data_IF_964398111905
#
_entry.id   IF_964398111905
#
_cell.length_a   1.000
_cell.length_b   1.000
_cell.length_c   1.000
_cell.angle_alpha   90.00
_cell.angle_beta   90.00
_cell.angle_gamma   90.00
#
_symmetry.space_group_name_H-M   'P 1'
#
loop_
_entity.id
_entity.type
_entity.pdbx_description
1 polymer ?
#
# COMPACT_ATOMS: atom_id res chain seq x y z
N UNK A 1 -14.75 -8.68 -15.77
CA UNK A 1 -13.68 -8.11 -17.10
C UNK A 1 -12.27 -7.72 -16.36
N UNK A 2 -11.36 -8.73 -16.23
CA UNK A 2 -9.97 -8.50 -15.52
C UNK A 2 -9.22 -7.13 -15.81
N UNK A 3 -9.62 -6.60 -14.73
CA UNK A 3 -8.49 -5.52 -14.51
C UNK A 3 -7.15 -5.44 -14.52
N UNK A 4 -6.56 -5.43 -15.80
CA UNK A 4 -4.81 -5.92 -16.11
C UNK A 4 -4.32 -4.87 -15.23
N UNK A 5 -3.71 -4.61 -14.35
CA UNK A 5 -2.71 -3.66 -13.57
C UNK A 5 -1.48 -4.14 -14.44
N UNK A 6 -1.02 -4.11 -15.20
CA UNK A 6 -0.20 -3.78 -16.06
C UNK A 6 0.00 -2.56 -16.76
N UNK A 7 1.27 -1.87 -16.58
CA UNK A 7 1.36 -0.51 -17.10
C UNK A 7 0.47 0.42 -17.06
N UNK A 8 -0.72 0.18 -16.25
CA UNK A 8 -2.17 1.32 -15.61
C UNK A 8 -1.31 2.30 -14.46
N UNK A 9 -0.80 1.83 -13.76
CA UNK A 9 0.00 2.90 -12.73
C UNK A 9 1.48 3.12 -12.71
N UNK A 10 2.14 2.05 -13.45
CA UNK A 10 3.80 2.75 -13.76
C UNK A 10 4.25 2.24 -15.13
N UNK A 11 4.41 3.55 -16.31
CA UNK A 11 4.52 2.75 -17.36
C UNK A 11 5.95 2.45 -17.50
N UNK A 12 5.91 1.49 -19.08
CA UNK A 12 7.65 1.13 -19.39
C UNK A 12 8.81 2.14 -19.22
N UNK A 13 8.16 3.87 -20.07
CA UNK A 13 9.11 4.68 -19.62
C UNK A 13 9.34 5.10 -18.03
N UNK A 14 8.42 4.65 -17.31
CA UNK A 14 8.74 5.38 -15.93
C UNK A 14 9.81 4.10 -15.41
N UNK A 15 9.69 2.88 -15.42
CA UNK A 15 10.21 1.86 -15.48
C UNK A 15 12.24 1.94 -15.67
N UNK A 16 11.91 2.56 -17.40
CA UNK A 16 13.23 2.49 -17.54
C UNK A 16 13.91 3.97 -17.33
N UNK A 17 12.91 4.93 -16.87
CA UNK A 17 13.75 6.17 -15.73
C UNK A 17 14.22 5.87 -14.22
N UNK A 18 13.14 4.76 -13.74
CA UNK A 18 14.12 4.15 -12.74
C UNK A 18 14.99 3.74 -12.25
N UNK A 19 15.60 2.63 -13.48
CA UNK A 19 16.68 2.06 -14.10
C UNK A 19 17.86 2.98 -14.49
N UNK A 20 17.58 3.74 -14.24
CA UNK A 20 18.75 5.02 -15.03
C UNK A 20 19.37 5.72 -13.81
N UNK A 21 18.61 5.98 -13.09
CA UNK A 21 18.76 6.19 -11.72
C UNK A 21 19.34 5.42 -10.91
N UNK A 22 20.84 6.17 -10.38
CA UNK A 22 21.10 5.26 -8.74
C UNK A 22 21.30 5.90 -7.60
N UNK A 23 20.71 7.25 -7.59
CA UNK A 23 20.60 8.56 -6.73
C UNK A 23 19.30 8.14 -5.89
N UNK A 24 18.86 7.63 -4.74
CA UNK A 24 18.20 7.65 -3.57
C UNK A 24 16.73 8.41 -3.74
N UNK A 25 17.34 9.61 -3.60
CA UNK A 25 16.69 11.08 -3.74
C UNK A 25 16.16 11.67 -4.76
N UNK A 26 16.65 10.93 -5.70
CA UNK A 26 16.09 11.14 -7.50
C UNK A 26 15.23 9.94 -7.93
N UNK A 27 15.12 9.15 -7.40
CA UNK A 27 14.19 7.56 -7.56
C UNK A 27 13.01 7.97 -6.47
N UNK A 28 12.93 8.58 -5.30
CA UNK A 28 11.84 9.08 -4.92
C UNK A 28 11.50 10.27 -5.14
N UNK A 29 11.51 11.29 -6.04
CA UNK A 29 10.61 12.39 -6.82
C UNK A 29 10.00 11.62 -7.92
N UNK A 30 10.46 10.45 -8.46
CA UNK A 30 9.48 9.98 -9.58
C UNK A 30 8.75 9.10 -8.76
N UNK A 31 9.10 8.72 -7.72
CA UNK A 31 8.02 7.46 -7.05
C UNK A 31 6.95 8.68 -6.68
N UNK A 32 7.15 9.68 -6.37
CA UNK A 32 5.91 10.53 -5.58
C UNK A 32 5.09 11.31 -6.91
N UNK A 33 5.90 11.27 -8.28
CA UNK A 33 5.10 11.67 -9.36
C UNK A 33 4.10 10.61 -9.82
N UNK A 34 4.93 9.53 -10.01
CA UNK A 34 4.06 8.16 -10.67
C UNK A 34 2.92 7.67 -9.50
N UNK A 35 2.89 8.11 -8.20
CA UNK A 35 1.86 7.48 -7.58
C UNK A 35 0.49 8.86 -6.83
N UNK A 36 0.84 10.00 -7.88
CA UNK A 36 0.10 11.08 -7.68
C UNK A 36 -0.48 11.47 -6.10
N UNK A 37 0.64 11.10 -4.84
CA UNK A 37 0.72 11.67 -3.57
C UNK A 37 -0.11 13.04 -3.48
N UNK A 38 -0.55 13.89 -4.75
CA UNK A 38 -0.86 15.78 -4.52
C UNK A 38 -1.90 15.60 -3.72
N UNK A 39 -2.72 14.74 -2.94
CA UNK A 39 -3.54 15.14 -1.90
C UNK A 39 -3.40 14.93 -0.66
N UNK A 40 -1.73 13.97 -0.23
CA UNK A 40 -1.85 13.56 0.74
C UNK A 40 -0.36 14.53 1.64
N UNK A 41 0.16 15.16 0.53
CA UNK A 41 0.85 16.10 1.63
C UNK A 41 0.25 17.22 2.24
N UNK A 42 -0.84 17.12 2.30
CA UNK A 42 -1.88 18.16 3.35
C UNK A 42 -1.41 18.42 4.57
N UNK A 43 -1.05 17.62 5.52
CA UNK A 43 -0.68 17.00 6.87
C UNK A 43 0.25 16.66 7.67
N UNK A 44 1.01 16.56 7.02
CA UNK A 44 2.59 15.56 7.54
C UNK A 44 3.67 15.44 6.79
N UNK A 45 4.62 15.97 6.24
CA UNK A 45 5.71 15.24 5.37
C UNK A 45 6.25 13.40 6.00
N UNK A 46 6.25 13.41 6.98
CA UNK A 46 6.86 11.81 7.63
C UNK A 46 5.66 10.63 7.48
N UNK A 47 5.29 11.25 7.19
CA UNK A 47 4.07 9.86 6.51
C UNK A 47 4.32 9.20 5.27
N UNK A 48 4.34 10.57 4.12
CA UNK A 48 4.39 10.69 2.66
C UNK A 48 6.05 9.65 2.82
N UNK A 49 7.14 10.65 3.45
CA UNK A 49 8.08 9.49 3.43
C UNK A 49 8.75 8.17 3.99
N UNK A 50 8.03 7.82 4.77
CA UNK A 50 7.48 6.50 4.84
C UNK A 50 7.09 5.68 3.85
N UNK A 51 6.20 6.12 3.44
CA UNK A 51 5.59 5.58 2.31
C UNK A 51 6.42 5.52 1.16
N UNK A 52 7.26 6.62 0.54
CA UNK A 52 7.92 6.80 -0.39
C UNK A 52 9.22 5.23 -0.37
N UNK A 53 9.80 5.08 0.92
CA UNK A 53 11.08 4.93 1.26
C UNK A 53 10.59 3.25 1.27
N UNK A 54 8.82 2.73 1.36
CA UNK A 54 8.14 1.44 1.24
C UNK A 54 8.24 0.97 -0.46
N UNK A 55 7.66 1.98 -0.94
CA UNK A 55 7.70 1.84 -2.32
C UNK A 55 9.37 1.58 -3.44
N UNK A 56 10.07 2.55 -2.44
CA UNK A 56 11.68 2.81 -3.05
C UNK A 56 12.19 0.90 -2.54
N UNK A 57 11.84 0.81 -1.34
CA UNK A 57 12.58 -0.63 -0.93
C UNK A 57 11.93 -1.96 -1.77
N UNK A 58 10.60 -1.78 -2.12
CA UNK A 58 9.73 -2.56 -3.00
C UNK A 58 10.31 -2.96 -4.45
N UNK A 59 10.63 -1.49 -4.85
CA UNK A 59 11.15 -1.57 -6.61
C UNK A 59 12.95 -2.48 -6.56
N UNK A 60 13.40 -1.73 -5.33
CA UNK A 60 14.42 -2.46 -4.52
C UNK A 60 14.60 -4.23 -4.99
N UNK A 61 13.49 -4.20 -4.34
CA UNK A 61 13.50 -5.96 -4.21
C UNK A 61 12.80 -6.69 -5.57
N UNK A 62 12.58 -5.89 -6.34
CA UNK A 62 12.09 -6.26 -8.23
C UNK A 62 13.01 -6.25 -8.75
N UNK A 63 14.54 -5.27 -8.60
CA UNK A 63 15.41 -5.49 -9.25
C UNK A 63 16.76 -6.37 -9.03
N UNK A 64 16.84 -6.17 -7.60
CA UNK A 64 17.49 -7.99 -6.64
C UNK A 64 16.92 -9.15 -6.86
N UNK A 65 15.46 -9.45 -7.41
CA UNK A 65 14.88 -10.16 -8.37
C UNK A 65 14.59 -10.41 -9.61
N UNK A 66 15.59 -9.56 -10.36
CA UNK A 66 15.67 -9.57 -11.70
C UNK A 66 14.42 -9.76 -12.86
N UNK A 67 13.18 -9.13 -11.70
CA UNK A 67 12.15 -9.33 -12.49
C UNK A 67 12.02 -8.32 -13.55
N UNK A 68 11.41 -8.94 -14.60
CA UNK A 68 10.72 -7.66 -15.91
C UNK A 68 10.15 -6.57 -15.57
N UNK A 69 10.50 -6.16 -16.34
CA UNK A 69 9.62 -4.34 -16.62
C UNK A 69 8.40 -4.43 -16.13
N UNK A 70 7.44 -5.57 -16.97
CA UNK A 70 6.38 -5.82 -16.50
C UNK A 70 5.78 -6.09 -15.40
N UNK A 71 6.83 -7.35 -14.56
CA UNK A 71 6.29 -7.98 -13.77
C UNK A 71 6.33 -7.18 -12.58
N UNK A 72 7.62 -6.11 -12.49
CA UNK A 72 7.87 -5.01 -11.56
C UNK A 72 6.68 -3.79 -11.27
N UNK A 73 5.77 -3.69 -12.42
CA UNK A 73 4.68 -3.25 -12.99
C UNK A 73 3.83 -3.42 -12.28
N UNK A 74 3.35 -4.88 -12.30
CA UNK A 74 2.50 -5.29 -11.60
C UNK A 74 2.82 -5.14 -9.96
N UNK A 75 3.98 -5.53 -9.49
CA UNK A 75 4.03 -5.92 -8.16
C UNK A 75 3.76 -4.59 -7.93
N UNK A 76 4.25 -3.46 -8.18
CA UNK A 76 4.29 -2.35 -8.13
C UNK A 76 2.48 -1.68 -7.76
N UNK A 77 1.75 -1.94 -9.11
CA UNK A 77 0.49 -1.72 -9.33
C UNK A 77 -0.93 -2.08 -7.46
N UNK A 78 -0.36 -3.65 -7.75
CA UNK A 78 -1.01 -4.78 -6.80
C UNK A 78 -0.75 -4.12 -5.18
N UNK A 79 1.05 -3.68 -4.40
CA UNK A 79 1.16 -2.95 -3.42
C UNK A 79 0.28 -1.89 -3.17
N UNK A 80 0.54 -1.33 -4.49
CA UNK A 80 -0.65 0.65 -3.93
C UNK A 80 -2.04 -0.32 -4.05
N UNK A 81 -2.52 -0.73 -4.94
CA UNK A 81 -3.85 -0.88 -4.34
C UNK A 81 -4.40 -1.58 -3.14
N UNK A 82 -3.64 -2.42 -2.72
CA UNK A 82 -3.42 -2.79 -1.11
C UNK A 82 -3.30 -1.71 0.07
N UNK A 83 -2.16 -0.94 -0.39
CA UNK A 83 -2.04 0.22 0.56
C UNK A 83 -3.33 1.05 0.50
N UNK A 84 -3.79 1.43 -0.64
CA UNK A 84 -4.53 2.85 -0.95
C UNK A 84 -5.86 1.98 -0.26
N UNK A 85 -6.15 0.54 -0.53
CA UNK A 85 -7.67 0.30 0.73
C UNK A 85 -7.52 0.32 1.88
N UNK A 86 -6.27 -0.29 2.49
CA UNK A 86 -6.01 -0.61 3.65
C UNK A 86 -5.92 0.61 4.73
N UNK A 87 -5.21 1.50 3.75
CA UNK A 87 -4.71 3.04 4.54
C UNK A 87 -5.66 3.90 4.79
N UNK A 88 -6.41 4.58 3.18
CA UNK A 88 -7.29 5.83 2.75
C UNK A 88 -8.87 5.10 2.41
N UNK A 89 -8.80 4.16 2.23
CA UNK A 89 -10.29 3.89 2.13
C UNK A 89 -11.13 2.96 3.39
N UNK A 90 -11.89 3.59 3.77
CA UNK A 90 -12.68 3.26 5.22
C UNK A 90 -13.30 2.13 4.32
N UNK A 91 -13.91 1.21 5.15
CA UNK A 91 -14.84 0.28 4.84
C UNK A 91 -16.02 0.37 4.81
N UNK A 92 -16.86 0.48 3.42
CA UNK A 92 -17.87 1.77 3.40
C UNK A 92 -19.39 1.48 3.82
N UNK A 93 -19.41 0.18 4.60
CA UNK A 93 -20.77 -0.27 5.07
C UNK A 93 -21.20 0.26 6.30
N UNK A 94 -20.77 1.00 7.57
CA UNK A 94 -21.58 1.02 8.47
C UNK A 94 -20.72 1.79 9.46
N UNK A 95 -21.03 3.26 9.54
CA UNK A 95 -21.15 4.55 9.68
C UNK A 95 -20.25 5.08 11.33
N UNK A 96 -19.20 3.65 11.34
CA UNK A 96 -17.67 3.82 12.11
C UNK A 96 -17.43 3.01 11.88
N UNK A 97 -16.14 2.85 11.82
CA UNK A 97 -15.68 1.96 10.57
C UNK A 97 -13.86 1.52 11.35
N UNK A 98 -13.89 0.08 11.74
CA UNK A 98 -12.72 -0.33 12.49
C UNK A 98 -12.01 -0.02 11.01
N UNK A 99 -10.41 0.08 11.08
CA UNK A 99 -9.58 -0.47 10.09
C UNK A 99 -9.03 -1.77 9.71
N UNK A 100 -9.15 -2.18 8.56
CA UNK A 100 -8.98 -3.34 7.63
C UNK A 100 -8.24 -4.13 8.66
N UNK A 101 -9.13 -5.84 9.37
CA UNK A 101 -7.76 -6.65 9.59
C UNK A 101 -6.57 -7.31 8.84
N UNK A 102 -5.00 -7.51 9.41
CA UNK A 102 -4.12 -8.06 8.63
C UNK A 102 -4.68 -9.28 7.66
N UNK A 103 -5.57 -10.29 8.75
CA UNK A 103 -6.28 -11.34 7.81
C UNK A 103 -6.63 -10.77 6.30
N UNK A 104 -7.60 -9.98 6.63
CA UNK A 104 -8.34 -9.41 5.37
C UNK A 104 -7.62 -8.36 4.44
N UNK A 105 -6.44 -8.01 4.45
CA UNK A 105 -5.82 -7.22 3.98
C UNK A 105 -4.61 -8.59 3.08
N UNK A 106 -4.31 -9.26 4.11
CA UNK A 106 -3.48 -10.61 3.24
C UNK A 106 -4.47 -11.23 2.74
N UNK A 107 -5.36 -11.74 2.72
CA UNK A 107 -6.41 -12.19 1.49
C UNK A 107 -6.56 -11.53 0.32
N UNK A 108 -6.63 -10.02 0.26
CA UNK A 108 -6.97 -9.40 -0.17
C UNK A 108 -5.48 -8.82 -1.45
N UNK A 109 -4.79 -9.17 -0.93
CA UNK A 109 -3.11 -9.08 -1.53
C UNK A 109 -3.05 -10.56 -2.31
N UNK A 110 -3.53 -11.58 -1.37
CA UNK A 110 -3.13 -12.86 -2.22
C UNK A 110 -4.31 -13.16 -3.73
N UNK A 111 -5.35 -12.56 -3.39
CA UNK A 111 -6.02 -12.28 -4.39
C UNK A 111 -6.11 -11.63 -5.83
N UNK A 112 -5.19 -10.64 -5.06
CA UNK A 112 -4.97 -9.66 -6.36
C UNK A 112 -3.79 -10.51 -7.15
N UNK A 113 -2.57 -11.31 -6.43
CA UNK A 113 -1.50 -11.69 -7.14
C UNK A 113 -1.88 -12.62 -8.00
N UNK A 114 -3.11 -13.55 -7.48
CA UNK A 114 -3.20 -14.92 -7.84
C UNK A 114 -3.89 -14.60 -9.60
N UNK A 115 -4.65 -13.59 -9.28
CA UNK A 115 -5.01 -12.84 -10.44
C UNK A 115 -3.70 -12.82 -11.71
N UNK A 116 -3.19 -12.60 -11.33
CA UNK A 116 -1.88 -12.10 -12.56
C UNK A 116 -0.72 -13.02 -11.98
N UNK A 117 -0.50 -14.21 -11.86
CA UNK A 117 -0.20 -15.39 -11.67
C UNK A 117 -0.44 -16.57 -12.91
N UNK A 118 -2.02 -16.75 -12.12
CA UNK A 118 -1.98 -18.42 -12.81
C UNK A 118 -3.04 -18.09 -14.55
N UNK A 119 -1.79 -18.86 -15.89
CA UNK A 119 -3.02 -18.87 -17.01
C UNK A 119 -4.10 -19.19 -16.89
N UNK A 120 -5.22 -18.51 -16.64
CA UNK A 120 -6.91 -19.17 -17.02
C UNK A 120 -7.43 -18.20 -17.60
N UNK A 121 -7.24 -17.88 -19.54
CA UNK A 121 -8.25 -17.20 -19.80
C UNK A 121 -9.91 -17.46 -19.16
N UNK A 122 -10.78 -16.70 -19.18
CA UNK A 122 -10.52 -14.85 -19.34
C UNK A 122 -10.34 -14.49 -17.98
N UNK A 123 -9.60 -15.17 -17.19
CA UNK A 123 -9.84 -14.84 -15.58
C UNK A 123 -8.06 -14.43 -15.27
N UNK A 124 -7.01 -14.34 -15.92
CA UNK A 124 -5.93 -14.43 -15.30
C UNK A 124 -4.68 -14.45 -16.08
N UNK A 125 -3.77 -13.30 -16.43
CA UNK A 125 -2.36 -12.67 -17.72
C UNK A 125 -1.40 -13.74 -17.28
N UNK A 126 -1.10 -15.14 -16.33
CA UNK A 126 -0.13 -15.84 -16.63
C UNK A 126 1.76 -14.64 -16.28
N UNK A 127 1.35 -13.58 -15.71
CA UNK A 127 2.84 -13.22 -15.60
C UNK A 127 3.55 -13.39 -14.77
N UNK A 128 3.32 -13.77 -13.95
CA UNK A 128 4.10 -14.49 -12.27
C UNK A 128 4.24 -15.76 -12.39
N UNK A 129 5.57 -16.50 -12.17
CA UNK A 129 5.68 -18.07 -12.00
C UNK A 129 5.46 -18.19 -10.62
N UNK A 130 5.78 -19.34 -10.19
CA UNK A 130 5.64 -19.80 -8.74
C UNK A 130 6.41 -19.17 -8.44
N UNK A 131 7.25 -19.44 -8.53
CA UNK A 131 8.70 -18.46 -8.09
C UNK A 131 8.52 -17.27 -7.52
N UNK A 132 8.40 -16.47 -8.14
CA UNK A 132 7.90 -15.02 -7.96
C UNK A 132 6.96 -14.93 -7.38
N UNK A 133 5.84 -15.66 -6.93
CA UNK A 133 4.78 -15.37 -6.30
C UNK A 133 5.02 -15.85 -5.36
N UNK A 134 5.96 -16.53 -4.92
CA UNK A 134 6.42 -17.30 -3.49
C UNK A 134 7.43 -16.13 -2.65
N UNK A 135 8.33 -15.57 -3.56
CA UNK A 135 9.53 -14.65 -3.25
C UNK A 135 8.65 -13.28 -2.92
N UNK A 136 7.53 -12.68 -4.05
CA UNK A 136 6.79 -11.99 -3.73
C UNK A 136 6.07 -11.60 -2.16
N UNK A 137 5.24 -12.32 -2.26
CA UNK A 137 4.92 -13.19 -0.60
C UNK A 137 5.62 -13.19 0.25
N UNK A 138 6.78 -13.70 0.89
CA UNK A 138 7.63 -13.84 1.68
C UNK A 138 8.38 -11.86 1.87
N UNK A 139 8.65 -11.56 0.90
CA UNK A 139 9.36 -10.21 1.02
C UNK A 139 7.76 -9.10 1.44
N UNK A 140 6.95 -9.36 0.89
CA UNK A 140 5.54 -8.29 1.62
C UNK A 140 5.55 -8.67 2.84
N UNK A 141 5.48 -10.04 3.09
CA UNK A 141 4.92 -10.30 4.84
C UNK A 141 6.09 -9.90 5.93
N UNK A 142 7.56 -10.40 5.26
CA UNK A 142 8.54 -9.75 6.28
C UNK A 142 8.71 -8.21 6.13
N UNK A 143 8.35 -7.33 5.18
CA UNK A 143 8.43 -5.90 5.27
C UNK A 143 7.09 -5.03 5.88
N UNK A 144 6.08 -4.68 4.54
CA UNK A 144 5.11 -4.23 5.15
C UNK A 144 3.94 -4.96 5.92
N UNK A 145 3.58 -6.21 5.89
CA UNK A 145 3.04 -7.20 7.15
C UNK A 145 3.18 -6.69 8.60
N UNK A 146 5.17 -6.93 8.27
CA UNK A 146 5.69 -7.17 10.00
C UNK A 146 4.88 -5.91 10.33
N UNK A 147 5.28 -4.79 9.85
CA UNK A 147 4.73 -3.54 10.72
C UNK A 147 3.65 -3.02 9.93
N UNK A 148 2.16 -4.05 10.20
CA UNK A 148 1.29 -3.43 9.03
C UNK A 148 -0.03 -2.19 10.39
N UNK A 149 0.47 -2.40 11.79
CA UNK A 149 -0.22 -2.15 13.00
C UNK A 149 0.50 -0.59 12.71
N UNK A 150 1.70 -0.60 12.46
CA UNK A 150 2.67 0.76 12.82
C UNK A 150 1.93 1.47 11.46
N UNK A 151 1.61 1.20 10.30
CA UNK A 151 1.12 2.75 9.56
C UNK A 151 -0.55 2.12 9.27
N UNK A 152 -1.20 1.34 10.21
CA UNK A 152 -2.49 1.93 10.85
C UNK A 152 -2.38 2.78 11.75
N UNK A 153 -2.10 3.03 12.85
CA UNK A 153 -1.49 4.12 13.82
C UNK A 153 -1.32 5.42 13.06
N UNK A 154 -0.03 5.07 11.71
CA UNK A 154 0.11 6.54 11.72
C UNK A 154 -1.00 7.61 10.47
N UNK A 155 -1.49 5.95 9.58
CA UNK A 155 -2.25 6.89 8.43
C UNK A 155 -3.78 6.83 8.75
N UNK A 156 -4.28 6.15 10.12
CA UNK A 156 -5.98 6.26 10.18
C UNK A 156 -5.82 6.96 11.41
N UNK A 157 -6.93 7.62 11.62
CA UNK A 157 -6.94 9.14 12.65
C UNK A 157 -7.59 8.26 13.79
N UNK A 158 -7.07 8.07 14.73
CA UNK A 158 -7.44 7.34 16.15
C UNK A 158 -8.32 8.19 16.59
N UNK A 159 -9.56 7.58 17.08
CA UNK A 159 -10.86 8.12 17.57
C UNK A 159 -10.57 7.84 19.29
N UNK A 160 -10.11 8.98 19.86
CA UNK A 160 -9.75 9.10 21.49
C UNK A 160 -11.15 9.35 21.95
N UNK A 161 -11.90 8.31 22.99
CA UNK A 161 -12.41 8.48 23.97
C UNK A 161 -12.18 9.43 25.29
N UNK A 162 -12.78 10.60 25.11
CA UNK A 162 -12.19 11.07 26.76
C UNK A 162 -13.48 11.22 27.32
N UNK A 163 -13.24 10.94 28.73
CA UNK A 163 -14.05 10.72 29.50
C UNK A 163 -14.30 11.76 30.72
N UNK A 164 -15.03 12.75 30.50
CA UNK A 164 -15.24 13.64 31.02
C UNK A 164 -16.27 13.56 31.98
N UNK A 165 -15.68 13.76 33.57
CA UNK A 165 -16.52 14.21 34.64
C UNK A 165 -16.85 15.16 34.86
N UNK A 166 -18.06 15.60 34.63
CA UNK A 166 -18.77 17.07 34.87
C UNK A 166 -19.52 16.74 36.38
N UNK A 167 -18.71 17.66 37.25
CA UNK A 167 -19.24 17.66 38.82
C UNK A 167 -20.67 18.85 39.06
N UNK A 168 -21.47 18.60 39.20
CA UNK A 168 -22.67 19.16 39.35
C UNK A 168 -22.17 19.75 40.99
N UNK A 169 -21.65 21.07 41.08
CA UNK A 169 -21.61 21.52 42.83
C UNK A 169 -22.97 22.13 43.21
N UNK A 170 -24.14 21.28 43.42
CA UNK A 170 -25.31 21.66 43.86
C UNK A 170 -24.95 22.62 45.22
N UNK A 171 -25.12 24.01 45.30
CA UNK A 171 -24.54 24.79 46.74
C UNK A 171 -26.52 24.74 46.98
N UNK A 172 -26.41 23.90 48.37
CA UNK A 172 -27.34 24.20 49.35
C UNK A 172 -27.23 25.48 50.10
N UNK A 173 -27.93 26.57 49.43
CA UNK A 173 -28.04 27.62 50.23
C UNK A 173 -29.01 27.60 51.26
N UNK A 174 -29.19 27.46 52.86
CA UNK A 174 -29.50 27.67 53.44
C UNK A 174 -28.20 28.25 55.07
#
# INVERSE_FOLDING_TARGET
>A
MTDNLAWRLVTAKDIDALAAIHDSIACRQILYDIFAFHGLASSTSAPLDLLLDLYMYLYSFCKEHELTPLKTSVVLAIMHRVILRDLFLQSHDHGKQSPWTLPESFEHFQSLLLQHSVERPPVSTGIFDAVDVATTVEYVTHSYYRQYHLYQTIFIPQTHVSIVQVWYFVTLVH
#
